data_IF_378442303158
#
_entry.id   IF_378442303158
#
_cell.length_a   1.000
_cell.length_b   1.000
_cell.length_c   1.000
_cell.angle_alpha   90.00
_cell.angle_beta   90.00
_cell.angle_gamma   90.00
#
_symmetry.space_group_name_H-M   'P 1'
#
loop_
_entity.id
_entity.type
_entity.pdbx_description
1 polymer ?
#
# COMPACT_ATOMS: atom_id res chain seq x y z
N UNK A 1 -30.38 6.38 -4.28
CA UNK A 1 -28.55 5.90 -4.94
C UNK A 1 -28.47 6.71 -6.01
N UNK A 2 -27.81 8.14 -5.68
CA UNK A 2 -26.94 8.96 -6.75
C UNK A 2 -25.65 8.28 -7.03
N UNK A 3 -26.01 7.48 -8.16
CA UNK A 3 -24.92 6.97 -9.40
C UNK A 3 -24.08 8.02 -9.66
N UNK A 4 -22.83 8.45 -9.29
CA UNK A 4 -21.83 9.85 -9.56
C UNK A 4 -21.54 9.24 -11.04
N UNK A 5 -21.98 10.18 -12.17
CA UNK A 5 -21.86 9.86 -13.11
C UNK A 5 -20.11 9.92 -13.79
N UNK A 6 -19.56 8.98 -13.87
CA UNK A 6 -18.24 9.67 -13.71
C UNK A 6 -17.52 9.62 -15.31
N UNK A 7 -18.37 9.01 -16.48
CA UNK A 7 -18.63 9.37 -17.82
C UNK A 7 -17.91 10.71 -18.26
N UNK A 8 -18.61 11.72 -18.12
CA UNK A 8 -17.84 12.66 -18.16
C UNK A 8 -16.82 13.97 -17.36
N UNK A 9 -16.11 13.59 -16.42
CA UNK A 9 -15.29 14.15 -15.71
C UNK A 9 -14.11 14.90 -16.42
N UNK A 10 -14.35 16.39 -16.54
CA UNK A 10 -13.42 17.48 -16.94
C UNK A 10 -12.05 16.86 -16.35
N UNK A 11 -10.74 16.26 -17.30
CA UNK A 11 -9.05 16.08 -16.31
C UNK A 11 -9.01 16.66 -14.94
N UNK A 12 -8.92 16.20 -13.96
CA UNK A 12 -8.21 16.67 -13.13
C UNK A 12 -9.54 17.51 -11.44
N UNK A 13 -10.86 17.18 -12.26
CA UNK A 13 -11.60 17.75 -10.92
C UNK A 13 -12.16 16.78 -10.01
N UNK A 14 -12.23 17.03 -9.16
CA UNK A 14 -13.19 15.66 -8.42
C UNK A 14 -14.64 16.38 -7.87
N UNK A 15 -15.77 15.49 -8.66
CA UNK A 15 -17.21 15.85 -8.71
C UNK A 15 -17.40 16.52 -7.47
N UNK A 16 -18.63 17.61 -7.19
CA UNK A 16 -19.17 18.02 -6.37
C UNK A 16 -19.79 17.23 -5.23
N UNK A 17 -20.58 16.14 -5.98
CA UNK A 17 -21.23 15.14 -5.75
C UNK A 17 -20.72 14.00 -4.51
N UNK A 18 -19.15 13.30 -5.23
CA UNK A 18 -18.27 13.06 -4.93
C UNK A 18 -17.91 13.35 -3.60
N UNK A 19 -17.29 14.56 -3.77
CA UNK A 19 -16.58 15.73 -2.65
C UNK A 19 -17.71 15.42 -1.16
N UNK A 20 -18.88 15.47 -1.45
CA UNK A 20 -20.16 15.96 0.08
C UNK A 20 -20.02 14.69 0.15
N UNK A 21 -20.02 13.27 -1.06
CA UNK A 21 -19.87 12.19 -0.14
C UNK A 21 -18.83 11.52 1.03
N UNK A 22 -17.56 12.32 0.37
CA UNK A 22 -16.30 11.80 1.10
C UNK A 22 -16.25 12.56 2.28
N UNK A 23 -16.60 13.75 2.30
CA UNK A 23 -16.42 14.78 3.43
C UNK A 23 -17.99 13.84 4.37
N UNK A 24 -18.61 13.65 4.36
CA UNK A 24 -19.80 12.30 4.89
C UNK A 24 -18.99 11.32 5.42
N UNK A 25 -18.31 10.62 4.52
CA UNK A 25 -18.05 9.45 4.92
C UNK A 25 -16.46 9.88 5.67
N UNK A 26 -15.98 11.11 6.26
CA UNK A 26 -15.03 10.76 6.78
C UNK A 26 -15.64 11.32 8.07
N UNK A 27 -16.20 12.08 8.39
CA UNK A 27 -17.46 12.44 9.52
C UNK A 27 -17.73 10.73 10.27
N UNK A 28 -18.27 10.42 9.59
CA UNK A 28 -18.43 8.78 9.82
C UNK A 28 -16.93 8.28 10.15
N UNK A 29 -16.22 7.94 9.92
CA UNK A 29 -14.91 6.87 9.89
C UNK A 29 -14.47 8.17 11.51
N UNK A 30 -14.37 9.23 11.75
CA UNK A 30 -14.00 10.09 12.67
C UNK A 30 -14.63 9.22 13.85
N UNK A 31 -16.13 9.37 14.20
CA UNK A 31 -16.61 8.98 14.96
C UNK A 31 -16.63 7.28 15.32
N UNK A 32 -16.36 6.95 14.46
CA UNK A 32 -15.85 5.79 14.32
C UNK A 32 -14.77 5.27 15.38
N UNK A 33 -13.42 5.48 14.37
CA UNK A 33 -12.08 5.61 15.13
C UNK A 33 -12.29 5.67 16.31
N UNK A 34 -12.97 7.07 17.20
CA UNK A 34 -13.14 7.52 18.47
C UNK A 34 -13.25 6.78 19.18
N UNK A 35 -14.38 5.39 18.69
CA UNK A 35 -14.73 4.85 19.95
C UNK A 35 -13.83 3.68 19.67
N UNK A 36 -13.07 3.21 18.99
CA UNK A 36 -12.21 2.05 18.61
C UNK A 36 -11.31 2.46 19.38
N UNK A 37 -10.56 3.72 19.30
CA UNK A 37 -9.64 4.29 20.18
C UNK A 37 -9.70 3.86 21.75
N UNK A 38 -11.22 4.06 22.29
CA UNK A 38 -11.43 4.16 23.30
C UNK A 38 -11.36 2.65 24.19
N UNK A 39 -11.61 1.43 23.21
CA UNK A 39 -11.35 0.16 23.16
C UNK A 39 -10.05 -0.33 23.11
N UNK A 40 -9.59 0.06 22.23
CA UNK A 40 -8.29 -0.33 21.68
C UNK A 40 -6.88 0.40 22.01
N UNK A 41 -6.16 0.52 23.24
CA UNK A 41 -5.34 1.50 23.81
C UNK A 41 -3.81 0.67 23.31
N UNK A 42 -3.07 1.77 23.38
CA UNK A 42 -1.65 1.44 23.26
C UNK A 42 -0.78 0.70 23.19
N UNK A 43 -1.26 0.39 24.90
CA UNK A 43 -0.24 -0.93 25.39
C UNK A 43 -1.32 -2.27 25.09
N UNK A 44 -2.03 -2.42 23.74
CA UNK A 44 -2.32 -3.84 23.12
C UNK A 44 -1.72 -3.90 22.06
N UNK A 45 -1.24 -4.92 21.45
CA UNK A 45 -0.84 -5.28 20.14
C UNK A 45 -2.02 -4.88 19.36
N UNK A 46 -1.66 -3.86 17.88
CA UNK A 46 -2.86 -3.57 17.28
C UNK A 46 -3.28 -4.43 16.21
N UNK A 47 -5.26 -4.15 16.25
CA UNK A 47 -5.79 -5.12 15.80
C UNK A 47 -5.55 -5.30 14.16
N UNK A 48 -5.96 -6.62 13.43
CA UNK A 48 -5.57 -6.55 11.85
C UNK A 48 -6.79 -6.49 11.17
N UNK A 49 -7.79 -7.58 11.67
CA UNK A 49 -9.08 -8.02 11.02
C UNK A 49 -10.52 -7.72 11.77
N UNK A 50 -11.73 -7.37 11.44
CA UNK A 50 -13.20 -7.75 12.34
C UNK A 50 -13.36 -9.19 12.22
N UNK A 51 -14.03 -9.44 13.38
CA UNK A 51 -15.01 -10.99 13.52
C UNK A 51 -15.67 -10.58 14.00
N UNK A 52 -17.04 -10.53 13.29
CA UNK A 52 -18.36 -10.28 14.01
C UNK A 52 -18.79 -9.06 14.44
N UNK A 53 -17.96 -8.24 13.52
CA UNK A 53 -17.93 -6.99 13.51
C UNK A 53 -16.98 -6.08 14.91
N UNK A 54 -16.27 -6.94 15.78
CA UNK A 54 -15.10 -6.17 16.43
C UNK A 54 -13.99 -6.77 16.05
N UNK A 55 -13.07 -5.77 16.01
CA UNK A 55 -12.04 -6.16 16.02
C UNK A 55 -10.82 -7.01 16.41
N UNK A 56 -10.28 -7.75 15.57
CA UNK A 56 -9.38 -8.94 16.16
C UNK A 56 -8.08 -9.09 15.85
N UNK A 57 -7.21 -10.01 16.64
CA UNK A 57 -5.85 -10.25 16.32
C UNK A 57 -5.52 -11.69 16.81
N UNK A 58 -5.47 -12.47 15.26
CA UNK A 58 -4.64 -13.53 16.01
C UNK A 58 -3.43 -13.60 16.47
N UNK A 59 -3.76 -14.47 17.83
CA UNK A 59 -2.48 -14.98 18.84
C UNK A 59 -1.11 -15.22 18.33
N UNK A 60 -1.05 -16.11 17.28
CA UNK A 60 -0.14 -16.73 16.58
C UNK A 60 0.34 -16.64 15.19
N UNK A 61 -0.14 -15.16 15.02
CA UNK A 61 0.55 -14.31 13.55
C UNK A 61 2.14 -14.75 13.00
N UNK A 62 2.10 -15.05 12.21
CA UNK A 62 3.43 -15.65 11.48
C UNK A 62 4.09 -13.92 11.57
N UNK A 63 3.73 -12.82 11.31
CA UNK A 63 4.36 -11.30 11.70
C UNK A 63 3.61 -10.81 11.77
N UNK A 64 4.08 -9.13 13.07
CA UNK A 64 3.55 -8.22 12.92
C UNK A 64 3.61 -7.08 12.40
N UNK A 65 2.94 -6.89 11.15
CA UNK A 65 3.32 -5.43 10.23
C UNK A 65 2.26 -4.90 10.14
N UNK A 66 1.15 -4.59 10.61
CA UNK A 66 -0.03 -4.14 10.70
C UNK A 66 0.13 -2.89 11.31
N UNK A 67 0.58 -2.74 13.02
CA UNK A 67 0.57 -1.85 13.21
C UNK A 67 0.76 -0.31 13.37
N UNK A 68 1.38 0.12 11.89
CA UNK A 68 1.78 1.07 11.94
C UNK A 68 0.76 1.90 10.95
N UNK A 69 -0.14 1.26 10.54
CA UNK A 69 -1.49 1.74 9.41
C UNK A 69 -2.85 1.99 10.98
N UNK A 70 -2.84 1.65 12.07
CA UNK A 70 -3.56 1.84 13.45
C UNK A 70 -3.22 3.20 13.36
N UNK A 71 -2.15 3.51 13.86
CA UNK A 71 -1.43 5.28 14.27
C UNK A 71 -1.76 5.85 13.11
N UNK A 72 -1.36 5.40 12.28
CA UNK A 72 -2.00 6.11 10.43
C UNK A 72 -2.96 6.55 10.31
N UNK A 73 -4.00 5.80 10.50
CA UNK A 73 -5.50 6.25 10.67
C UNK A 73 -5.42 7.39 11.10
N UNK A 74 -5.06 7.50 12.87
CA UNK A 74 -5.23 8.92 13.28
C UNK A 74 -4.45 10.40 13.09
N UNK A 75 -3.40 9.88 12.46
CA UNK A 75 -2.56 10.88 11.47
C UNK A 75 -3.19 11.39 10.26
N UNK A 76 -3.97 10.41 9.58
CA UNK A 76 -5.19 11.12 8.55
C UNK A 76 -5.81 12.03 8.80
N UNK A 77 -6.70 11.22 10.06
CA UNK A 77 -7.88 12.07 10.25
C UNK A 77 -7.29 13.24 10.95
N UNK A 78 -5.68 13.42 11.35
CA UNK A 78 -5.49 14.84 11.90
C UNK A 78 -5.23 15.66 10.44
N UNK A 79 -4.79 15.49 9.72
CA UNK A 79 -4.40 16.04 8.30
C UNK A 79 -5.75 16.26 7.75
N UNK A 80 -6.92 15.96 7.96
CA UNK A 80 -8.06 16.54 6.94
C UNK A 80 -9.25 16.75 8.08
N UNK A 81 -9.33 16.94 9.43
CA UNK A 81 -9.83 17.67 10.25
C UNK A 81 -9.10 18.69 10.74
N UNK A 82 -7.98 18.86 11.11
CA UNK A 82 -7.36 19.28 12.00
C UNK A 82 -7.57 19.40 13.72
N UNK A 83 -8.01 18.20 13.62
CA UNK A 83 -8.50 18.27 15.37
C UNK A 83 -7.47 17.52 16.13
N UNK A 84 -6.62 18.19 17.13
CA UNK A 84 -5.35 17.97 18.13
C UNK A 84 -5.85 16.56 18.57
N UNK A 85 -6.64 15.86 18.81
CA UNK A 85 -7.33 14.47 19.54
C UNK A 85 -6.33 13.82 18.77
N UNK A 86 -6.35 13.86 17.24
CA UNK A 86 -6.06 12.69 16.30
C UNK A 86 -4.46 12.96 16.62
N UNK A 87 -3.98 13.93 16.35
CA UNK A 87 -2.58 14.20 16.65
C UNK A 87 -2.14 13.82 17.77
N UNK A 88 -3.09 13.86 19.29
CA UNK A 88 -2.33 13.37 20.51
C UNK A 88 -2.38 11.93 20.70
N UNK A 89 -3.49 11.04 19.78
CA UNK A 89 -3.56 9.95 19.50
C UNK A 89 -2.86 9.12 18.82
N UNK A 90 -2.47 9.95 17.84
CA UNK A 90 -1.30 9.35 16.88
C UNK A 90 -0.31 9.17 17.50
N UNK A 91 0.47 9.94 18.17
CA UNK A 91 1.28 9.69 18.82
C UNK A 91 1.38 8.89 19.92
N UNK A 92 0.66 8.25 20.47
CA UNK A 92 0.16 7.61 21.38
C UNK A 92 -0.06 6.28 20.93
N UNK A 93 -0.09 6.06 19.74
CA UNK A 93 0.19 5.21 18.63
C UNK A 93 1.01 4.72 18.22
N UNK A 94 1.91 5.57 17.97
CA UNK A 94 3.05 5.51 17.33
C UNK A 94 4.38 5.36 17.84
N UNK A 95 4.36 5.77 19.41
CA UNK A 95 5.55 5.68 20.41
C UNK A 95 5.98 4.60 20.80
N UNK A 96 5.38 3.49 21.02
CA UNK A 96 5.49 2.31 20.81
C UNK A 96 5.86 1.49 20.13
N UNK A 97 5.77 1.97 18.64
CA UNK A 97 6.39 1.17 17.44
C UNK A 97 8.19 1.59 17.26
N UNK A 98 8.31 2.85 18.04
CA UNK A 98 9.41 2.81 17.94
C UNK A 98 10.94 1.61 17.98
N UNK A 99 11.06 0.57 18.83
CA UNK A 99 11.71 -0.34 19.33
C UNK A 99 12.08 -1.40 17.93
N UNK A 100 10.64 -1.07 17.05
CA UNK A 100 10.42 -1.95 15.93
C UNK A 100 11.32 -1.72 14.82
N UNK A 101 12.00 -0.35 15.06
CA UNK A 101 13.06 -0.09 13.67
C UNK A 101 13.99 -0.68 13.84
N UNK A 102 14.63 -1.51 14.90
CA UNK A 102 15.69 -2.51 14.93
C UNK A 102 15.19 -3.53 14.59
N UNK A 103 13.45 -4.32 14.21
CA UNK A 103 13.15 -5.76 13.75
C UNK A 103 13.72 -6.09 12.46
N UNK A 104 14.00 -7.35 12.78
CA UNK A 104 15.38 -8.19 11.35
C UNK A 104 14.54 -9.46 11.31
N UNK A 105 12.87 -9.63 11.83
CA UNK A 105 12.53 -10.59 11.47
C UNK A 105 11.21 -10.50 10.71
N UNK A 106 10.98 -8.83 9.89
CA UNK A 106 9.78 -8.85 9.35
C UNK A 106 10.34 -7.96 8.23
N UNK A 107 9.97 -8.22 6.92
CA UNK A 107 10.22 -7.32 5.90
C UNK A 107 8.99 -6.33 5.50
N UNK A 108 8.22 -5.86 6.73
CA UNK A 108 7.33 -4.87 6.69
C UNK A 108 7.69 -3.51 7.07
N UNK A 109 8.95 -3.16 7.24
CA UNK A 109 8.82 -1.66 8.00
C UNK A 109 8.39 -0.33 7.62
N UNK A 110 8.36 -0.93 6.15
CA UNK A 110 7.84 0.75 5.52
C UNK A 110 6.63 0.23 5.41
N UNK A 111 5.98 -0.88 5.80
CA UNK A 111 4.17 -0.58 6.14
C UNK A 111 4.47 -0.18 7.74
N UNK A 112 4.98 -0.15 8.59
CA UNK A 112 4.90 0.42 9.63
C UNK A 112 5.06 1.70 9.88
N UNK A 113 6.61 1.96 9.18
CA UNK A 113 7.35 3.45 9.80
C UNK A 113 6.90 4.44 8.45
N UNK A 114 6.70 4.49 7.44
CA UNK A 114 5.88 5.07 7.01
C UNK A 114 4.42 5.49 7.18
N UNK A 115 3.64 4.29 7.39
CA UNK A 115 2.69 4.43 7.93
C UNK A 115 2.16 5.77 9.44
N UNK A 116 3.49 5.78 9.79
CA UNK A 116 3.03 5.80 11.22
C UNK A 116 4.25 7.25 11.63
N UNK A 117 5.10 7.16 11.50
CA UNK A 117 6.06 7.97 11.65
C UNK A 117 6.53 8.89 10.56
N UNK A 118 6.42 8.22 9.20
CA UNK A 118 5.98 9.42 7.88
C UNK A 118 5.35 9.87 7.99
N UNK A 119 4.16 9.55 8.07
CA UNK A 119 3.22 10.61 8.31
C UNK A 119 2.82 11.45 9.75
N UNK A 120 3.55 11.04 10.55
CA UNK A 120 3.62 12.31 11.67
C UNK A 120 4.96 13.32 11.34
N UNK A 121 6.01 12.50 10.89
CA UNK A 121 6.82 13.71 10.16
C UNK A 121 6.19 14.85 9.02
N UNK A 122 5.74 14.15 8.25
CA UNK A 122 4.46 15.63 7.43
C UNK A 122 3.60 16.06 8.05
N UNK A 123 3.29 15.80 9.14
CA UNK A 123 2.28 16.85 9.80
C UNK A 123 3.63 17.78 10.96
N UNK A 124 4.69 17.58 10.75
CA UNK A 124 5.60 18.45 11.66
C UNK A 124 6.28 19.41 10.85
N UNK A 125 6.11 21.20 11.69
CA UNK A 125 7.05 21.97 11.36
C UNK A 125 8.81 21.53 10.75
N UNK A 126 9.01 22.46 9.84
CA UNK A 126 10.59 22.03 9.64
C UNK A 126 11.44 22.65 10.59
N UNK A 127 10.98 23.53 11.68
CA UNK A 127 11.49 23.92 12.64
C UNK A 127 11.57 23.27 14.09
N UNK A 128 11.05 22.08 13.75
CA UNK A 128 9.95 21.70 15.22
C UNK A 128 11.52 20.75 15.64
N UNK A 129 12.01 20.77 17.13
CA UNK A 129 13.07 19.71 17.41
C UNK A 129 12.91 18.09 17.06
N UNK A 130 11.28 17.72 17.36
CA UNK A 130 11.53 15.93 16.65
C UNK A 130 11.43 16.03 15.54
N UNK A 131 11.81 16.73 14.50
CA UNK A 131 11.87 15.97 13.03
C UNK A 131 13.29 15.20 12.66
N UNK A 132 14.26 15.78 13.32
CA UNK A 132 15.38 15.15 13.62
C UNK A 132 15.09 13.83 13.86
N UNK A 133 14.74 13.11 15.19
CA UNK A 133 14.41 12.27 15.46
C UNK A 133 13.31 11.28 14.79
N UNK A 134 12.47 11.91 14.11
CA UNK A 134 11.95 11.22 13.20
C UNK A 134 12.52 10.78 11.88
N UNK A 135 13.10 11.31 11.40
CA UNK A 135 14.31 11.38 10.33
C UNK A 135 14.62 10.11 10.74
N UNK A 136 16.00 10.54 11.79
CA UNK A 136 16.52 9.24 12.09
C UNK A 136 15.79 8.24 12.52
N UNK A 137 14.57 7.86 12.93
CA UNK A 137 14.34 6.72 13.28
C UNK A 137 13.67 5.96 11.66
N UNK A 138 13.24 7.29 10.58
CA UNK A 138 12.81 6.22 9.92
C UNK A 138 13.94 5.77 8.90
N UNK A 139 15.33 6.42 8.98
CA UNK A 139 16.33 6.03 8.20
C UNK A 139 17.14 4.73 9.02
N UNK A 140 17.14 4.72 10.07
CA UNK A 140 17.78 3.63 11.19
C UNK A 140 16.79 2.42 10.36
N UNK A 141 15.09 2.39 10.33
CA UNK A 141 14.35 1.07 9.91
C UNK A 141 14.59 1.03 8.17
N UNK A 142 14.56 1.82 7.53
CA UNK A 142 15.56 1.50 6.27
C UNK A 142 16.48 1.32 6.13
N UNK A 143 17.46 1.17 6.62
CA UNK A 143 19.15 0.35 7.32
C UNK A 143 18.77 -0.65 7.38
N UNK A 144 17.96 -1.10 8.53
CA UNK A 144 17.42 -2.53 8.74
C UNK A 144 16.48 -3.10 7.85
N UNK A 145 15.86 -3.15 7.34
CA UNK A 145 15.23 -3.37 6.24
C UNK A 145 15.91 -4.11 4.85
N UNK A 146 16.67 -3.35 4.52
CA UNK A 146 18.04 -3.13 3.77
C UNK A 146 18.86 -4.04 3.89
N UNK A 147 19.11 -4.51 5.29
CA UNK A 147 19.86 -5.43 5.86
C UNK A 147 19.62 -6.96 5.56
N UNK A 148 18.49 -7.27 5.00
CA UNK A 148 17.63 -8.79 4.61
C UNK A 148 17.62 -8.31 3.19
N UNK A 149 19.17 -8.68 2.56
CA UNK A 149 19.57 -8.69 1.41
C UNK A 149 20.13 -10.17 0.95
N UNK A 150 19.58 -10.80 -0.21
CA UNK A 150 19.93 -11.75 -1.11
C UNK A 150 20.85 -11.32 -2.38
N UNK A 151 21.91 -11.14 -2.60
CA UNK A 151 22.79 -10.71 -3.21
C UNK A 151 23.70 -12.00 -3.68
N UNK A 152 23.11 -13.12 -4.34
CA UNK A 152 23.41 -13.99 -5.01
C UNK A 152 23.12 -14.18 -6.41
N UNK A 153 23.55 -13.19 -7.22
CA UNK A 153 22.66 -13.59 -8.53
C UNK A 153 22.09 -12.07 -8.64
N UNK A 154 21.29 -11.89 -9.45
CA UNK A 154 19.74 -10.59 -8.91
C UNK A 154 19.60 -10.03 -7.56
N UNK A 155 20.10 -9.18 -7.10
CA UNK A 155 19.95 -8.41 -5.44
C UNK A 155 18.71 -8.92 -5.59
N UNK A 156 17.69 -9.04 -4.20
CA UNK A 156 16.18 -8.48 -3.50
C UNK A 156 16.38 -8.26 -2.35
N UNK A 157 15.68 -8.06 -1.70
CA UNK A 157 15.08 -7.81 0.13
C UNK A 157 14.26 -8.95 0.29
N UNK A 158 14.71 -10.20 0.78
CA UNK A 158 14.14 -11.36 1.67
C UNK A 158 12.83 -11.08 2.32
N UNK A 159 11.81 -12.02 1.62
CA UNK A 159 10.69 -11.96 2.99
C UNK A 159 11.33 -12.50 4.26
N UNK A 160 9.88 -12.92 4.78
CA UNK A 160 9.93 -13.72 6.21
C UNK A 160 9.80 -15.17 5.95
N UNK A 161 9.95 -15.33 5.11
CA UNK A 161 10.60 -17.51 4.29
C UNK A 161 11.86 -17.15 4.48
N UNK A 162 12.62 -16.59 4.31
CA UNK A 162 13.88 -16.64 4.45
C UNK A 162 14.49 -16.20 2.87
N UNK A 163 15.96 -16.78 2.63
CA UNK A 163 16.83 -15.82 2.09
C UNK A 163 16.04 -16.46 0.50
N UNK A 164 15.32 -17.14 0.42
CA UNK A 164 15.23 -17.37 -0.87
C UNK A 164 14.38 -17.01 -1.40
N UNK A 165 13.12 -15.89 -0.69
CA UNK A 165 11.98 -15.72 -1.11
C UNK A 165 12.06 -14.38 -1.17
N UNK A 166 11.28 -14.13 -2.28
CA UNK A 166 10.98 -13.02 -2.65
C UNK A 166 9.53 -12.58 -3.04
N UNK A 167 8.54 -11.78 -2.42
CA UNK A 167 7.39 -11.02 -2.24
C UNK A 167 7.02 -9.65 -2.84
N UNK A 168 6.12 -9.72 -3.96
CA UNK A 168 5.44 -8.41 -4.04
C UNK A 168 5.33 -7.57 -3.20
N UNK A 169 4.84 -7.59 -1.96
CA UNK A 169 4.04 -6.73 -0.88
C UNK A 169 5.68 -6.12 -0.48
N UNK A 170 6.79 -6.19 -0.93
CA UNK A 170 8.19 -5.73 -0.68
C UNK A 170 8.24 -4.30 -1.46
N UNK A 171 7.47 -4.65 -2.66
CA UNK A 171 8.20 -2.99 -3.75
C UNK A 171 6.76 -1.78 -3.29
N UNK A 172 6.17 -2.23 -1.75
CA UNK A 172 5.26 -1.07 -0.79
C UNK A 172 6.51 -0.39 -0.10
N UNK A 173 7.35 -2.06 0.60
CA UNK A 173 8.33 -1.51 2.03
C UNK A 173 9.28 -1.06 1.50
N UNK A 174 9.92 -1.24 -0.38
CA UNK A 174 11.01 -0.67 -0.53
C UNK A 174 10.83 0.98 -0.62
N UNK A 175 9.70 1.39 -0.66
CA UNK A 175 9.55 2.96 -0.45
C UNK A 175 10.33 3.42 0.28
N UNK A 176 9.99 2.87 1.67
CA UNK A 176 11.06 3.57 2.97
C UNK A 176 12.27 3.36 2.28
N UNK A 177 12.88 2.52 1.91
CA UNK A 177 14.43 2.56 1.27
C UNK A 177 14.71 3.98 0.45
N UNK A 178 14.06 4.52 -0.34
CA UNK A 178 13.96 5.04 -1.64
C UNK A 178 13.80 6.31 -0.87
N UNK A 179 12.85 7.00 0.25
CA UNK A 179 13.04 8.06 1.20
C UNK A 179 14.28 8.04 1.71
N UNK A 180 14.46 7.35 2.59
CA UNK A 180 15.94 7.20 3.43
C UNK A 180 16.91 7.21 2.54
N UNK A 181 17.04 7.15 1.39
CA UNK A 181 18.40 7.40 0.27
C UNK A 181 18.51 8.47 0.10
N UNK A 182 17.33 9.34 0.13
CA UNK A 182 16.99 10.52 -0.29
C UNK A 182 17.12 11.74 1.00
N UNK A 183 16.94 11.17 2.06
CA UNK A 183 16.76 11.48 3.83
C UNK A 183 18.55 11.76 4.42
N UNK A 184 19.25 11.32 3.81
CA UNK A 184 21.06 10.77 4.22
C UNK A 184 21.18 9.36 4.76
N UNK A 185 20.51 8.06 4.06
CA UNK A 185 21.01 6.77 4.44
C UNK A 185 22.58 6.65 3.33
N UNK A 186 23.00 5.92 3.95
CA UNK A 186 24.14 5.14 2.94
C UNK A 186 23.53 4.99 1.16
N UNK A 187 24.32 5.01 0.59
CA UNK A 187 24.08 5.01 -1.09
C UNK A 187 23.40 3.45 -1.14
N UNK A 188 23.91 2.82 -0.43
CA UNK A 188 23.54 1.42 -0.84
C UNK A 188 21.98 0.89 -0.31
N UNK A 189 21.45 1.52 1.01
CA UNK A 189 20.23 1.59 0.98
C UNK A 189 19.36 1.70 0.09
N UNK A 190 19.27 2.73 -1.28
CA UNK A 190 19.00 2.99 -1.85
C UNK A 190 18.87 1.95 -3.62
N UNK A 191 20.35 1.81 -3.76
CA UNK A 191 20.88 0.69 -4.52
C UNK A 191 20.39 -0.46 -4.17
N UNK A 192 19.63 -0.99 -3.13
CA UNK A 192 19.73 -2.41 -2.92
C UNK A 192 17.79 -1.76 -3.14
N UNK A 193 17.00 -0.66 -3.32
CA UNK A 193 16.20 -0.54 -3.21
C UNK A 193 15.59 -0.69 -4.85
N UNK A 194 16.47 0.21 -5.56
CA UNK A 194 16.38 -0.25 -7.13
C UNK A 194 16.88 -1.39 -7.96
N UNK A 195 17.63 -2.24 -7.20
CA UNK A 195 17.73 -3.63 -7.62
C UNK A 195 16.65 -4.97 -6.99
N UNK A 196 16.26 -4.59 -6.26
CA UNK A 196 15.03 -5.10 -5.29
C UNK A 196 13.69 -4.71 -6.71
N UNK A 197 13.61 -3.47 -7.04
CA UNK A 197 12.41 -3.14 -7.72
C UNK A 197 12.92 -3.93 -9.39
N UNK A 198 14.11 -3.93 -9.74
CA UNK A 198 14.43 -4.58 -11.15
C UNK A 198 13.89 -6.17 -10.82
N UNK A 199 14.35 -6.85 -10.27
CA UNK A 199 13.97 -7.73 -9.69
C UNK A 199 12.88 -8.68 -9.35
N UNK A 200 12.05 -7.77 -8.81
CA UNK A 200 10.95 -7.73 -8.96
C UNK A 200 10.03 -7.43 -10.29
N UNK A 201 10.48 -6.89 -10.79
CA UNK A 201 9.66 -6.32 -12.01
C UNK A 201 9.76 -8.09 -13.08
N UNK A 202 11.15 -8.49 -13.32
CA UNK A 202 11.62 -10.01 -13.91
C UNK A 202 11.19 -10.92 -13.82
N UNK A 203 10.93 -10.93 -12.41
CA UNK A 203 10.28 -12.20 -11.80
C UNK A 203 8.36 -12.38 -11.39
N UNK A 204 8.34 -11.52 -10.77
CA UNK A 204 7.23 -11.29 -10.30
C UNK A 204 5.94 -10.76 -11.25
N UNK A 205 6.34 -9.52 -11.88
CA UNK A 205 5.39 -9.30 -13.26
C UNK A 205 5.59 -10.24 -14.34
N UNK A 206 4.39 -10.27 -14.94
CA UNK A 206 4.25 -11.45 -16.44
C UNK A 206 4.24 -10.26 -17.26
N UNK A 207 5.37 -9.87 -18.30
CA UNK A 207 5.97 -9.19 -18.58
C UNK A 207 5.96 -9.83 -19.88
N UNK A 208 5.92 -11.06 -20.53
CA UNK A 208 6.30 -11.84 -21.63
C UNK A 208 8.23 -11.84 -21.71
N UNK A 209 8.71 -12.39 -20.42
CA UNK A 209 9.25 -12.84 -20.19
C UNK A 209 9.84 -14.16 -20.48
N UNK A 210 11.22 -14.91 -20.22
CA UNK A 210 11.34 -16.63 -20.03
C UNK A 210 10.72 -16.98 -18.81
N UNK A 211 10.02 -17.97 -19.18
CA UNK A 211 9.16 -18.67 -18.39
C UNK A 211 8.48 -18.06 -17.26
N UNK A 212 7.78 -16.70 -17.31
CA UNK A 212 6.43 -16.01 -16.79
C UNK A 212 5.18 -16.38 -16.97
N UNK A 213 4.92 -16.83 -18.31
CA UNK A 213 3.61 -16.50 -19.57
C UNK A 213 3.56 -15.53 -20.64
N UNK A 214 2.53 -15.05 -20.58
CA UNK A 214 1.86 -14.30 -21.79
C UNK A 214 2.56 -12.66 -20.85
N UNK A 215 2.57 -11.91 -21.98
CA UNK A 215 2.73 -10.60 -21.44
C UNK A 215 1.31 -10.07 -21.31
N UNK A 216 0.84 -9.76 -19.92
CA UNK A 216 -0.41 -9.19 -19.54
C UNK A 216 -0.47 -8.26 -18.40
N UNK A 217 0.54 -8.12 -17.30
CA UNK A 217 1.10 -7.51 -16.43
C UNK A 217 0.23 -7.75 -15.40
N UNK A 218 -0.48 -9.32 -15.49
CA UNK A 218 -0.76 -9.94 -13.95
C UNK A 218 0.79 -9.97 -12.90
N UNK A 219 0.88 -10.48 -11.63
CA UNK A 219 1.30 -10.40 -10.86
C UNK A 219 1.73 -11.80 -9.64
N UNK A 220 2.43 -12.26 -10.25
CA UNK A 220 2.57 -13.27 -9.04
C UNK A 220 3.26 -12.82 -7.79
N UNK A 221 2.17 -13.81 -6.67
CA UNK A 221 2.87 -13.58 -5.14
C UNK A 221 3.87 -13.45 -4.63
N UNK A 222 4.48 -14.76 -4.99
CA UNK A 222 6.23 -14.67 -4.67
C UNK A 222 6.87 -15.89 -5.48
N UNK A 223 8.21 -15.62 -5.84
CA UNK A 223 9.17 -16.28 -6.18
C UNK A 223 10.17 -16.88 -5.58
N UNK A 224 10.69 -18.42 -5.91
CA UNK A 224 11.64 -18.73 -5.01
C UNK A 224 12.83 -18.62 -6.08
N UNK A 225 14.08 -18.68 -5.16
CA UNK A 225 15.58 -18.76 -5.58
C UNK A 225 16.16 -19.84 -4.90
N UNK A 226 17.29 -20.27 -5.58
CA UNK A 226 18.22 -21.18 -5.05
C UNK A 226 19.53 -20.21 -4.37
N UNK A 227 19.59 -20.58 -3.05
CA UNK A 227 20.31 -19.64 -2.39
C UNK A 227 21.47 -20.37 -1.76
N UNK A 228 21.35 -21.74 -2.35
CA UNK A 228 22.62 -22.92 -1.62
C UNK A 228 23.98 -22.31 -3.04
N UNK A 229 25.17 -22.17 -2.12
CA UNK A 229 26.23 -21.40 -2.57
C UNK A 229 26.45 -20.45 -3.67
N UNK A 230 25.66 -19.47 -2.82
CA UNK A 230 25.46 -17.92 -3.37
C UNK A 230 24.95 -17.93 -4.79
N UNK A 231 24.38 -18.94 -5.27
CA UNK A 231 23.83 -18.73 -6.71
C UNK A 231 22.97 -18.02 -7.24
N UNK A 232 21.49 -17.45 -6.35
CA UNK A 232 20.62 -16.47 -6.64
C UNK A 232 19.70 -17.06 -7.84
N UNK A 233 20.02 -18.53 -7.95
CA UNK A 233 19.05 -18.59 -9.78
C UNK A 233 17.56 -18.80 -9.19
N UNK A 234 16.85 -18.75 -9.91
CA UNK A 234 15.35 -18.58 -9.73
C UNK A 234 14.93 -19.92 -9.97
N UNK A 235 13.48 -20.31 -9.44
CA UNK A 235 13.22 -21.76 -9.55
C UNK A 235 12.48 -21.98 -9.82
N UNK A 236 10.82 -21.17 -9.30
CA UNK A 236 9.52 -21.35 -9.50
C UNK A 236 8.81 -20.33 -8.54
N UNK A 237 7.93 -19.99 -9.34
CA UNK A 237 7.04 -19.18 -8.93
C UNK A 237 6.24 -20.02 -6.88
N UNK A 238 5.50 -19.23 -6.58
CA UNK A 238 5.03 -19.77 -5.33
C UNK A 238 3.70 -18.68 -5.14
N UNK A 239 3.50 -19.31 -3.59
CA UNK A 239 1.85 -18.21 -3.25
C UNK A 239 1.57 -18.05 -1.41
N UNK A 240 1.48 -17.38 -1.02
CA UNK A 240 1.13 -17.76 0.45
C UNK A 240 -0.22 -17.19 0.53
N UNK A 241 -0.72 -16.33 -0.17
CA UNK A 241 -2.13 -15.60 0.17
C UNK A 241 -3.14 -15.41 -1.45
N UNK A 242 -2.23 -15.68 -2.37
CA UNK A 242 -3.17 -16.04 -3.36
C UNK A 242 -3.71 -17.50 -3.50
N UNK A 243 -4.45 -17.52 -4.58
CA UNK A 243 -5.09 -18.94 -4.61
C UNK A 243 -3.99 -19.82 -5.81
N UNK A 244 -3.17 -19.25 -6.71
CA UNK A 244 -2.16 -20.14 -7.18
C UNK A 244 -1.14 -19.48 -7.23
N UNK A 245 0.17 -20.01 -7.66
CA UNK A 245 1.29 -19.29 -7.80
C UNK A 245 1.22 -19.03 -9.55
N UNK A 246 0.60 -19.28 -10.51
CA UNK A 246 -0.23 -18.83 -11.76
C UNK A 246 -1.49 -17.73 -11.77
N UNK A 247 -1.95 -17.38 -10.53
CA UNK A 247 -3.06 -16.50 -10.94
C UNK A 247 -2.82 -15.01 -9.88
N UNK A 248 -3.52 -14.32 -10.07
CA UNK A 248 -2.84 -12.95 -9.87
C UNK A 248 -3.99 -12.96 -8.80
N UNK A 249 -3.36 -12.78 -7.22
CA UNK A 249 -3.49 -12.39 -5.89
C UNK A 249 -3.86 -10.63 -5.98
N UNK A 250 -5.20 -10.06 -6.23
CA UNK A 250 -5.74 -8.84 -6.30
C UNK A 250 -4.83 -7.44 -5.47
N UNK A 251 -4.71 -8.08 -3.92
CA UNK A 251 -3.91 -6.58 -3.53
C UNK A 251 -2.48 -6.80 -3.81
N UNK A 252 -1.51 -8.28 -4.62
CA UNK A 252 -0.51 -7.80 -4.79
C UNK A 252 -0.50 -7.45 -6.13
N UNK A 253 -1.38 -7.22 -6.98
CA UNK A 253 -1.52 -6.53 -8.20
C UNK A 253 -1.50 -4.92 -8.07
N UNK A 254 -2.59 -4.75 -6.67
CA UNK A 254 -2.27 -3.63 -6.18
C UNK A 254 -1.30 -2.73 -5.82
N UNK A 255 -0.36 -3.89 -4.67
CA UNK A 255 0.53 -3.20 -4.12
C UNK A 255 1.89 -2.79 -4.96
N UNK A 256 1.88 -3.80 -6.54
CA UNK A 256 2.94 -3.22 -7.66
C UNK A 256 2.48 -2.15 -8.72
N UNK A 257 1.27 -2.10 -8.54
CA UNK A 257 0.61 -0.69 -8.97
C UNK A 257 1.54 0.85 -8.37
N UNK A 258 0.83 0.64 -7.36
CA UNK A 258 1.27 1.88 -6.47
C UNK A 258 3.27 1.49 -6.37
N UNK A 259 3.58 0.74 -5.87
CA UNK A 259 5.25 0.28 -5.75
C UNK A 259 6.05 0.98 -6.88
N UNK A 260 5.73 0.64 -7.84
CA UNK A 260 6.49 0.76 -9.11
C UNK A 260 5.99 2.44 -9.50
N UNK A 261 5.03 2.65 -9.44
CA UNK A 261 4.82 4.43 -9.28
C UNK A 261 5.69 5.10 -8.91
N UNK A 262 5.85 4.49 -6.84
CA UNK A 262 6.82 5.71 -6.76
C UNK A 262 7.78 5.26 -6.93
N UNK A 263 8.52 4.16 -7.46
CA UNK A 263 9.96 3.68 -7.78
C UNK A 263 10.11 4.26 -8.96
N UNK A 264 9.74 4.78 -9.47
CA UNK A 264 9.78 5.50 -11.15
C UNK A 264 9.43 6.74 -10.35
N UNK A 265 9.08 7.69 -9.53
CA UNK A 265 8.66 8.99 -9.14
C UNK A 265 10.27 9.22 -7.98
N UNK A 266 10.85 8.19 -7.78
CA UNK A 266 11.67 8.37 -6.80
C UNK A 266 13.07 8.23 -7.93
N UNK A 267 12.69 7.40 -8.68
CA UNK A 267 14.29 7.22 -9.51
C UNK A 267 14.55 7.69 -11.26
N UNK A 268 12.87 7.76 -11.63
CA UNK A 268 12.71 8.34 -13.59
C UNK A 268 13.36 7.17 -13.92
N UNK A 269 13.11 5.71 -13.44
CA UNK A 269 13.86 5.03 -14.53
C UNK A 269 12.60 4.38 -14.84
N UNK A 270 12.37 4.87 -16.43
CA UNK A 270 11.56 4.07 -17.09
C UNK A 270 10.56 2.93 -17.24
N UNK A 271 11.51 1.66 -16.76
CA UNK A 271 11.38 0.44 -17.12
C UNK A 271 10.56 0.09 -14.87
N UNK A 272 10.11 0.89 -14.24
CA UNK A 272 9.09 1.10 -13.20
C UNK A 272 7.98 1.74 -13.87
N UNK A 273 8.24 2.96 -14.68
CA UNK A 273 6.58 3.35 -15.38
C UNK A 273 6.14 2.45 -15.97
N UNK A 274 6.54 1.73 -16.77
CA UNK A 274 6.60 0.63 -18.29
C UNK A 274 5.82 -0.32 -17.46
N UNK A 275 6.38 -0.68 -15.71
CA UNK A 275 5.63 -2.13 -14.90
C UNK A 275 4.63 -1.23 -13.84
N UNK A 276 4.61 -0.30 -13.61
CA UNK A 276 3.65 0.26 -12.99
C UNK A 276 2.09 0.52 -14.75
N UNK A 277 2.30 0.54 -15.41
CA UNK A 277 1.50 0.44 -16.30
C UNK A 277 0.88 -0.45 -17.01
N UNK A 278 1.99 -1.45 -17.07
CA UNK A 278 1.07 -3.06 -17.13
C UNK A 278 0.51 -3.47 -16.21
N UNK A 279 0.58 -3.23 -14.88
CA UNK A 279 0.33 -3.70 -13.86
C UNK A 279 -1.07 -3.10 -14.00
N UNK A 280 -1.54 -1.59 -13.83
CA UNK A 280 -2.91 -0.95 -13.69
C UNK A 280 -3.25 -1.32 -15.24
N UNK A 281 -2.93 -1.71 -16.54
CA UNK A 281 -3.79 -2.07 -17.54
C UNK A 281 -4.57 -3.43 -17.49
N UNK A 282 -3.75 -4.80 -16.57
CA UNK A 282 -4.34 -5.58 -15.95
C UNK A 282 -5.13 -5.33 -15.41
N UNK A 283 -5.04 -4.70 -14.25
CA UNK A 283 -6.63 -3.86 -13.32
C UNK A 283 -7.51 -3.66 -14.00
N UNK A 284 -7.29 -2.62 -14.76
CA UNK A 284 -8.41 -1.91 -15.88
C UNK A 284 -9.54 -2.90 -16.54
N UNK A 285 -8.31 -3.90 -17.02
CA UNK A 285 -9.45 -5.38 -18.01
C UNK A 285 -9.68 -5.94 -17.06
N UNK A 286 -9.55 -6.41 -16.29
CA UNK A 286 -9.79 -7.63 -15.64
C UNK A 286 -10.67 -7.00 -14.08
N UNK A 287 -11.04 -5.80 -13.54
CA UNK A 287 -11.69 -5.86 -12.62
C UNK A 287 -12.98 -5.53 -12.87
N UNK A 288 -14.04 -5.63 -12.38
CA UNK A 288 -15.31 -5.77 -12.77
C UNK A 288 -15.59 -4.57 -12.32
N UNK A 289 -17.04 -3.48 -13.38
CA UNK A 289 -17.39 -2.09 -13.36
C UNK A 289 -17.29 -1.67 -12.70
N UNK A 290 -17.47 -2.16 -10.90
CA UNK A 290 -17.32 -1.01 -9.87
C UNK A 290 -15.89 -0.86 -9.28
N UNK A 291 -14.99 -1.23 -9.95
CA UNK A 291 -13.73 -1.16 -9.89
C UNK A 291 -13.11 -2.07 -8.60
N UNK A 292 -13.84 -2.81 -7.76
CA UNK A 292 -13.05 -3.64 -6.75
C UNK A 292 -13.06 -5.16 -7.36
N UNK A 293 -11.96 -5.62 -6.89
CA UNK A 293 -11.52 -6.87 -7.75
C UNK A 293 -11.92 -7.81 -6.73
N UNK A 294 -12.29 -9.40 -7.28
CA UNK A 294 -12.28 -10.44 -6.67
C UNK A 294 -10.89 -10.67 -6.12
N UNK A 295 -10.42 -11.26 -4.70
CA UNK A 295 -9.59 -11.40 -3.95
C UNK A 295 -7.99 -11.75 -4.64
N UNK A 296 -8.64 -12.58 -5.83
CA UNK A 296 -7.25 -13.27 -6.84
C UNK A 296 -8.43 -13.49 -8.14
N UNK A 297 -7.62 -13.00 -8.67
CA UNK A 297 -8.57 -12.77 -10.37
C UNK A 297 -8.49 -14.48 -11.22
N UNK A 298 -8.07 -15.37 -10.31
CA UNK A 298 -7.94 -16.49 -11.33
C UNK A 298 -8.84 -17.78 -10.32
N UNK A 299 -9.63 -16.95 -8.87
CA UNK A 299 -10.29 -17.94 -8.67
C UNK A 299 -11.29 -18.72 -8.66
N UNK A 300 -11.68 -19.44 -8.67
CA UNK A 300 -12.31 -20.86 -9.91
C UNK A 300 -13.81 -20.63 -9.33
N UNK A 301 -14.50 -19.74 -8.74
CA UNK A 301 -15.90 -19.41 -7.48
C UNK A 301 -15.99 -18.15 -8.32
N UNK A 302 -15.38 -17.20 -9.61
CA UNK A 302 -15.84 -16.13 -10.01
C UNK A 302 -16.90 -16.74 -10.67
N UNK A 303 -18.24 -15.78 -10.67
CA UNK A 303 -18.60 -14.14 -9.58
C UNK A 303 -19.18 -14.51 -8.82
N UNK A 304 -18.83 -15.58 -7.69
CA UNK A 304 -19.20 -15.91 -6.67
C UNK A 304 -18.40 -16.08 -5.06
N UNK A 305 -16.71 -15.70 -6.10
CA UNK A 305 -16.16 -15.24 -4.19
C UNK A 305 -15.55 -13.84 -4.02
N UNK A 306 -15.16 -14.10 -2.73
CA UNK A 306 -15.02 -12.78 -2.16
C UNK A 306 -14.48 -11.44 -2.89
N UNK A 307 -14.94 -10.36 -2.81
CA UNK A 307 -14.40 -8.95 -3.36
C UNK A 307 -13.45 -8.70 -2.28
N UNK A 308 -12.10 -7.98 -2.79
CA UNK A 308 -11.43 -7.36 -1.92
C UNK A 308 -11.30 -5.74 -2.17
N UNK A 309 -11.79 -5.23 -0.94
CA UNK A 309 -12.07 -3.58 -0.69
C UNK A 309 -10.71 -3.22 -0.69
N UNK A 310 -9.76 -3.86 -0.18
CA UNK A 310 -8.65 -3.07 0.43
C UNK A 310 -7.46 -3.44 -0.07
N UNK A 311 -7.65 -4.15 -1.29
CA UNK A 311 -6.84 -4.62 -2.74
C UNK A 311 -7.61 -3.05 -3.70
N UNK A 312 -8.56 -2.76 -3.90
CA UNK A 312 -9.34 -1.53 -4.29
C UNK A 312 -8.79 -0.09 -3.91
N UNK A 313 -9.08 0.13 -2.95
CA UNK A 313 -8.90 1.41 -1.68
C UNK A 313 -6.85 1.05 -2.47
N UNK A 314 -5.98 0.60 -2.07
CA UNK A 314 -4.74 -0.16 -2.72
C UNK A 314 -4.07 0.71 -4.24
N UNK A 315 -5.35 -0.09 -5.09
CA UNK A 315 -5.01 0.31 -6.26
C UNK A 315 -5.26 1.84 -6.42
N UNK A 316 -6.60 2.50 -6.16
CA UNK A 316 -6.60 4.10 -5.98
C UNK A 316 -5.65 4.79 -5.80
N UNK A 317 -5.04 4.71 -4.84
CA UNK A 317 -3.58 5.35 -4.38
C UNK A 317 -2.85 5.24 -5.39
N UNK A 318 -2.53 4.03 -5.56
CA UNK A 318 -1.44 3.81 -6.45
C UNK A 318 -2.18 4.26 -8.39
N UNK A 319 -3.18 4.23 -8.67
CA UNK A 319 -3.46 4.88 -9.90
C UNK A 319 -3.30 6.36 -9.75
N UNK A 320 -3.58 6.44 -8.93
CA UNK A 320 -3.51 8.23 -8.41
C UNK A 320 -2.35 9.06 -8.59
N UNK A 321 -1.22 8.40 -8.12
CA UNK A 321 0.05 8.36 -8.25
C UNK A 321 0.48 7.89 -9.74
N UNK A 322 0.63 7.06 -10.55
CA UNK A 322 0.42 6.67 -11.90
C UNK A 322 0.33 7.88 -12.51
N UNK A 323 -1.06 8.01 -12.15
CA UNK A 323 -1.77 9.69 -13.20
C UNK A 323 -1.14 10.64 -13.25
N UNK A 324 -0.54 10.85 -12.03
CA UNK A 324 0.30 12.41 -11.49
C UNK A 324 1.24 12.16 -12.02
N UNK A 325 2.32 10.97 -12.21
CA UNK A 325 4.01 10.48 -12.27
C UNK A 325 4.10 11.13 -14.10
N UNK A 326 2.48 10.43 -14.97
CA UNK A 326 2.49 10.53 -16.55
C UNK A 326 1.20 11.11 -17.18
N UNK A 327 1.24 12.17 -16.16
CA UNK A 327 -0.02 13.30 -16.76
C UNK A 327 -0.18 13.33 -18.37
N UNK A 328 0.92 12.99 -18.94
CA UNK A 328 1.07 13.29 -20.50
C UNK A 328 0.41 11.79 -21.51
N UNK A 329 0.13 10.55 -20.61
CA UNK A 329 -0.15 9.35 -21.25
C UNK A 329 -1.26 9.06 -21.40
N UNK A 330 -1.72 8.32 -22.34
CA UNK A 330 -3.30 8.14 -23.20
C UNK A 330 -3.81 7.45 -21.74
N UNK A 331 -3.20 6.95 -21.31
CA UNK A 331 -4.29 6.01 -20.13
C UNK A 331 -4.53 6.93 -18.78
N UNK A 332 -3.61 8.13 -18.32
CA UNK A 332 -4.14 8.99 -17.38
C UNK A 332 -5.29 9.09 -17.36
N UNK A 333 -5.56 9.45 -17.98
CA UNK A 333 -7.49 10.37 -17.80
C UNK A 333 -8.15 8.74 -17.23
N UNK A 334 -7.58 7.55 -18.02
CA UNK A 334 -8.80 6.17 -17.13
C UNK A 334 -8.23 5.81 -15.89
N UNK A 335 -6.54 6.43 -15.69
CA UNK A 335 -6.47 5.43 -14.37
C UNK A 335 -7.14 7.10 -13.23
N UNK A 336 -6.92 7.89 -13.19
CA UNK A 336 -7.64 8.91 -12.78
C UNK A 336 -9.50 8.69 -12.15
N UNK A 337 -9.86 8.32 -13.50
CA UNK A 337 -11.63 7.50 -14.07
C UNK A 337 -11.85 6.60 -12.72
N UNK A 338 -10.77 5.78 -13.31
CA UNK A 338 -10.68 4.04 -12.11
C UNK A 338 -10.96 4.75 -10.85
N UNK A 339 -9.74 5.43 -9.62
CA UNK A 339 -9.51 6.11 -8.73
C UNK A 339 -11.14 6.48 -8.19
N UNK A 340 -11.34 7.70 -9.26
CA UNK A 340 -12.77 8.30 -8.63
C UNK A 340 -13.76 7.13 -8.71
N UNK A 341 -13.80 6.10 -9.62
CA UNK A 341 -14.86 4.96 -9.00
C UNK A 341 -14.35 4.42 -8.13
N UNK A 342 -13.69 3.65 -7.48
CA UNK A 342 -13.23 3.09 -6.62
C UNK A 342 -13.20 4.09 -5.60
N UNK A 343 -13.61 5.16 -5.63
CA UNK A 343 -13.66 6.37 -3.75
C UNK A 343 -15.05 6.54 -4.32
N UNK A 344 -15.75 6.43 -5.31
CA UNK A 344 -17.36 6.30 -5.12
C UNK A 344 -18.11 5.11 -5.10
N UNK A 345 -17.22 3.95 -4.95
CA UNK A 345 -17.95 2.81 -4.77
C UNK A 345 -17.43 2.06 -3.30
N UNK A 346 -16.76 2.83 -3.09
CA UNK A 346 -15.66 1.99 -1.31
C UNK A 346 -16.70 3.17 -0.61
N UNK A 347 -17.60 4.47 -1.23
CA UNK A 347 -18.01 5.27 -0.02
C UNK A 347 -19.75 4.78 0.15
N UNK A 348 -20.29 3.94 -0.49
CA UNK A 348 -21.39 3.37 -0.45
C UNK A 348 -21.37 2.63 1.20
N UNK A 349 -23.14 2.79 1.35
CA UNK A 349 -23.21 2.24 2.60
C UNK A 349 -23.09 1.04 2.82
N UNK A 350 -23.27 0.01 2.16
CA UNK A 350 -22.76 -1.64 2.00
C UNK A 350 -21.31 -1.77 2.06
N UNK A 351 -20.18 -0.85 1.90
CA UNK A 351 -18.65 -0.97 2.25
C UNK A 351 -18.45 -0.50 3.55
N UNK A 352 -19.15 0.51 4.30
CA UNK A 352 -18.89 1.54 5.35
C UNK A 352 -19.39 0.95 6.83
N UNK A 353 -18.53 0.52 7.50
CA UNK A 353 -18.12 -0.10 8.80
C UNK A 353 -19.66 1.11 9.67
N UNK A 354 -18.83 1.61 9.45
CA UNK A 354 -19.72 2.74 10.73
C UNK A 354 -21.20 3.09 10.09
N UNK A 355 -21.93 2.39 9.23
CA UNK A 355 -23.27 2.15 8.85
C UNK A 355 -24.02 1.02 9.48
N UNK A 356 -22.91 -0.17 9.99
CA UNK A 356 -23.55 -1.48 10.91
C UNK A 356 -23.38 -1.48 12.51
N UNK A 357 -24.64 -1.33 13.00
CA UNK A 357 -24.65 -1.36 14.24
C UNK A 357 -23.60 -2.46 14.54
N UNK A 358 -22.19 -2.16 15.42
CA UNK A 358 -21.97 -3.22 16.21
C UNK A 358 -20.53 -3.43 15.55
N UNK A 359 -20.57 -2.57 14.02
CA UNK A 359 -18.97 -2.62 13.46
C UNK A 359 -17.72 -1.70 13.95
N UNK A 360 -17.01 -2.29 14.56
CA UNK A 360 -15.93 -0.97 14.66
C UNK A 360 -14.62 -0.58 13.35
N UNK A 361 -14.86 -1.71 12.59
CA UNK A 361 -14.45 -1.06 11.73
C UNK A 361 -14.69 0.09 10.23
N UNK A 362 -13.78 0.44 9.33
CA UNK A 362 -14.26 1.53 8.39
C UNK A 362 -14.87 1.19 7.18
N UNK A 363 -13.71 0.42 6.93
CA UNK A 363 -13.81 -0.10 5.23
C UNK A 363 -14.06 -1.74 5.67
N UNK A 364 -15.32 -2.57 4.83
CA UNK A 364 -15.88 -3.42 4.94
C UNK A 364 -15.56 -4.41 3.73
N UNK A 365 -15.35 -5.50 3.42
CA UNK A 365 -15.61 -5.94 2.68
C UNK A 365 -13.40 -6.85 1.81
N UNK A 366 -13.21 -6.17 2.71
CA UNK A 366 -11.71 -6.63 2.96
C UNK A 366 -11.34 -8.26 3.03
N UNK A 367 -10.13 -8.84 2.49
CA UNK A 367 -9.24 -10.29 2.52
C UNK A 367 -8.18 -10.15 3.12
N UNK A 368 -8.05 -10.61 4.36
CA UNK A 368 -6.63 -10.94 4.57
C UNK A 368 -5.96 -12.00 3.81
N UNK A 369 -6.83 -13.13 4.42
CA UNK A 369 -6.16 -14.86 4.04
C UNK A 369 -7.15 -15.76 3.56
N UNK A 370 -7.42 -15.49 2.73
CA UNK A 370 -9.02 -16.60 1.70
C UNK A 370 -8.48 -17.68 1.92
N UNK A 371 -7.42 -18.58 1.71
CA UNK A 371 -7.42 -19.73 1.86
C UNK A 371 -7.49 -20.35 3.56
N UNK A 372 -6.90 -19.67 4.34
CA UNK A 372 -7.28 -19.52 6.12
C UNK A 372 -8.52 -19.37 6.54
N UNK A 373 -9.31 -18.78 5.74
CA UNK A 373 -10.77 -17.81 5.94
C UNK A 373 -10.12 -16.76 7.08
N UNK A 374 -9.16 -16.10 6.85
CA UNK A 374 -8.90 -14.84 7.84
C UNK A 374 -9.46 -13.35 7.14
N UNK A 375 -10.04 -12.81 8.19
CA UNK A 375 -10.16 -11.59 7.79
C UNK A 375 -11.24 -11.15 6.25
N UNK A 376 -12.40 -12.24 6.17
CA UNK A 376 -12.80 -12.33 4.93
C UNK A 376 -14.27 -11.89 5.02
N UNK A 377 -14.21 -10.66 4.14
CA UNK A 377 -15.83 -9.93 4.35
C UNK A 377 -15.81 -8.94 5.33
N UNK A 378 -15.31 -8.70 6.27
CA UNK A 378 -14.85 -7.65 7.25
C UNK A 378 -13.44 -6.27 6.79
N UNK A 379 -13.50 -5.29 7.80
CA UNK A 379 -12.60 -4.65 7.81
C UNK A 379 -11.62 -5.22 7.73
N UNK A 380 -10.22 -4.63 7.39
CA UNK A 380 -8.86 -4.64 7.81
C UNK A 380 -7.99 -3.57 7.92
N UNK A 381 -7.17 -3.70 8.45
CA UNK A 381 -6.21 -2.63 8.93
C UNK A 381 -5.76 -1.85 7.86
N UNK A 382 -5.40 -2.62 7.14
CA UNK A 382 -4.48 -2.13 6.04
C UNK A 382 -5.83 -1.18 5.14
N UNK A 383 -6.86 -2.19 4.55
CA UNK A 383 -8.31 -1.90 4.20
C UNK A 383 -8.71 -0.35 4.60
N UNK A 384 -9.22 0.08 6.11
CA UNK A 384 -8.90 1.03 6.59
C UNK A 384 -8.03 2.21 6.31
N UNK A 385 -6.61 1.55 6.20
CA UNK A 385 -5.65 3.12 5.89
C UNK A 385 -5.68 3.24 4.83
N UNK A 386 -5.25 2.49 4.05
CA UNK A 386 -5.45 2.95 2.30
C UNK A 386 -7.14 3.66 2.28
N UNK A 387 -7.77 3.57 2.48
CA UNK A 387 -9.27 3.72 2.05
C UNK A 387 -9.40 5.52 2.89
N UNK A 388 -8.70 5.46 3.85
CA UNK A 388 -8.62 7.18 4.04
C UNK A 388 -7.74 7.74 3.86
N UNK A 389 -6.14 7.59 3.00
CA UNK A 389 -5.56 7.90 1.98
C UNK A 389 -5.96 8.28 0.98
N UNK A 390 -6.86 7.38 0.23
CA UNK A 390 -7.39 7.69 -0.73
C UNK A 390 -8.44 8.49 -0.84
N UNK A 391 -9.73 8.99 0.35
CA UNK A 391 -10.02 9.68 0.39
C UNK A 391 -9.36 10.86 1.09
N UNK A 392 -8.16 10.94 1.43
CA UNK A 392 -7.48 12.26 1.09
C UNK A 392 -6.68 12.78 -0.21
N UNK A 393 -6.37 11.70 -0.51
CA UNK A 393 -6.02 11.90 -2.22
C UNK A 393 -7.11 12.49 -3.15
N UNK A 394 -7.61 11.86 -2.97
CA UNK A 394 -9.22 12.39 -4.07
C UNK A 394 -9.72 13.62 -3.66
N UNK A 395 -9.45 13.90 -2.15
CA UNK A 395 -9.56 15.62 -1.59
C UNK A 395 -8.88 16.90 -2.20
N UNK A 396 -8.12 16.03 -2.20
CA UNK A 396 -6.49 16.78 -2.71
C UNK A 396 -6.65 17.04 -4.52
N UNK A 397 -7.14 17.07 -4.99
CA UNK A 397 -7.14 17.15 -6.41
C UNK A 397 -7.32 18.47 -6.63
N UNK A 398 -8.19 18.96 -6.12
CA UNK A 398 -8.99 20.33 -6.60
C UNK A 398 -7.69 21.35 -5.56
N UNK A 399 -6.68 20.97 -4.88
CA UNK A 399 -5.73 21.94 -4.59
C UNK A 399 -4.90 22.13 -5.50
N UNK A 400 -4.83 21.27 -6.81
CA UNK A 400 -3.34 21.73 -8.08
C UNK A 400 -2.60 20.90 -7.99
N UNK A 401 -2.61 20.45 -6.59
CA UNK A 401 -0.84 19.42 -6.28
C UNK A 401 -1.47 17.76 -5.45
N UNK A 402 -1.81 16.65 -6.48
CA UNK A 402 -1.77 15.47 -5.99
C UNK A 402 0.25 15.42 -5.45
N UNK A 403 0.27 16.22 -3.96
CA UNK A 403 1.60 15.61 -3.68
C UNK A 403 1.94 14.73 -3.22
N UNK A 404 3.58 13.85 -3.72
CA UNK A 404 3.57 12.51 -3.37
C UNK A 404 3.30 11.86 -2.07
N UNK A 405 2.70 10.91 -2.14
CA UNK A 405 2.80 10.48 -0.38
C UNK A 405 4.35 9.72 -0.13
N UNK A 406 4.97 10.63 0.37
CA UNK A 406 6.45 10.69 1.11
C UNK A 406 7.15 11.71 1.88
N UNK A 407 7.00 11.90 2.96
CA UNK A 407 7.98 12.81 3.54
C UNK A 407 9.01 13.38 3.13
N UNK A 408 8.84 14.44 2.26
CA UNK A 408 9.89 14.73 1.16
C UNK A 408 9.84 14.49 -0.20
N UNK A 409 10.15 15.66 -1.07
CA UNK A 409 10.43 15.65 -2.24
C UNK A 409 11.40 14.87 -2.50
N UNK A 410 11.12 13.61 -3.42
CA UNK A 410 12.49 12.98 -3.75
C UNK A 410 13.25 13.99 -4.95
N UNK A 411 14.35 14.69 -4.37
CA UNK A 411 14.87 15.82 -5.29
C UNK A 411 15.95 14.67 -5.96
N UNK A 412 16.39 13.58 -5.79
CA UNK A 412 17.73 13.12 -5.96
C UNK A 412 17.49 12.23 -7.27
N UNK A 413 17.66 12.88 -8.35
CA UNK A 413 17.79 11.82 -9.51
C UNK A 413 19.06 10.67 -9.01
N UNK A 414 19.04 9.66 -8.94
CA UNK A 414 19.93 8.91 -8.68
C UNK A 414 20.53 8.69 -10.37
N UNK A 415 21.83 9.20 -10.31
CA UNK A 415 22.91 9.41 -11.65
C UNK A 415 22.41 7.85 -11.96
N UNK A 416 22.12 7.51 -13.30
CA UNK A 416 22.51 6.00 -14.05
C UNK A 416 24.02 5.76 -13.96
N UNK A 417 24.11 5.05 -13.14
CA UNK A 417 26.02 4.69 -12.69
C UNK A 417 26.40 4.29 -14.53
N UNK A 418 27.18 4.76 -15.06
CA UNK A 418 27.38 4.73 -16.26
C UNK A 418 28.08 3.64 -15.95
N UNK A 419 27.80 2.88 -17.03
CA UNK A 419 28.33 1.31 -17.41
C UNK A 419 29.94 1.11 -17.29
#
# INVERSE_FOLDING_TARGET
MVLVNTENLPAGELPPSLRRRLGEVLRLCDVSLRHTTESWGPDRPAPIWTEGGSWYRQPDMWTDWTPGFYAGQMWLLYKLLKDDFWAGKAREHSIPLLPRRFDRDVHDLGFIFLSSYGRWLEQTEEDDPVRAELVDTIVTAATVQSERWNGGGEGFIYSFNGPQSLFIDIMMNVRLLFWAAANGADSRVGERAIEHARTSARYLVRRGGEGLGEEDGSVAHEAIFNTEQGRGEFRCLSTQQGYSPFTCWARGLAWAIYGYAYAYGATGDETFLETAHLCAEYYLLNTPGDCVPYWDYGAPGIPDEPRDSSAAAIAGCGLLLLAEQDSGAAGAGDYLRTALTIGATLSRDDYLGPKREGEEGLLLGGVYHRPRGWGVGGAVMWGDYFFLELIERLLSLDEGSLKPLGPGECPVRLEPGGA
#
